data_IF_569500912033
#
_entry.id   IF_569500912033
#
_cell.length_a   1.000
_cell.length_b   1.000
_cell.length_c   1.000
_cell.angle_alpha   90.00
_cell.angle_beta   90.00
_cell.angle_gamma   90.00
#
_symmetry.space_group_name_H-M   'P 1'
#
loop_
_entity.id
_entity.type
_entity.pdbx_description
1 polymer ?
#
# COMPACT_ATOMS: atom_id res chain seq x y z
N UNK A 1 3.24 7.68 43.25
CA UNK A 1 2.94 7.91 41.67
C UNK A 1 3.87 6.98 40.53
N UNK A 2 3.43 5.57 40.45
CA UNK A 2 4.25 5.06 39.65
C UNK A 2 4.06 5.81 38.30
N UNK A 3 5.10 5.58 37.64
CA UNK A 3 4.98 6.56 35.95
C UNK A 3 4.43 5.21 35.53
N UNK A 4 3.46 5.35 34.85
CA UNK A 4 2.46 4.61 33.55
C UNK A 4 3.47 4.09 32.94
N UNK A 5 3.86 2.82 32.47
CA UNK A 5 4.36 2.05 31.47
C UNK A 5 3.51 2.43 30.26
N UNK A 6 4.11 3.39 29.38
CA UNK A 6 3.33 3.36 28.57
C UNK A 6 2.71 2.11 27.15
N UNK A 7 2.21 1.77 27.09
CA UNK A 7 1.53 0.78 26.28
C UNK A 7 2.53 0.55 25.31
N UNK A 8 2.65 -0.67 24.97
CA UNK A 8 3.57 -1.08 24.18
C UNK A 8 2.45 -0.88 22.54
N UNK A 9 3.16 -0.40 21.52
CA UNK A 9 2.10 0.01 20.38
C UNK A 9 2.86 -1.41 19.09
N UNK A 10 1.83 -2.53 18.66
CA UNK A 10 2.25 -3.17 17.88
C UNK A 10 2.95 -2.77 16.29
N UNK A 11 3.59 -3.49 15.86
CA UNK A 11 4.04 -2.97 14.72
C UNK A 11 2.85 -2.64 13.61
N UNK A 12 2.75 -1.52 12.79
CA UNK A 12 2.28 -1.95 11.84
C UNK A 12 3.28 -1.62 10.43
N UNK A 13 3.34 -2.99 10.17
CA UNK A 13 4.20 -3.63 9.23
C UNK A 13 3.59 -3.44 7.38
N UNK A 14 3.47 -2.70 6.83
CA UNK A 14 3.20 -2.72 5.03
C UNK A 14 4.15 -3.54 4.38
N UNK A 15 3.52 -3.91 3.41
CA UNK A 15 3.98 -4.58 2.23
C UNK A 15 3.86 -3.46 1.12
N UNK A 16 4.89 -3.20 0.27
CA UNK A 16 4.90 -2.16 -1.17
C UNK A 16 5.42 -2.42 -2.41
N UNK A 17 4.60 -2.63 -3.20
CA UNK A 17 5.30 -3.11 -4.36
C UNK A 17 5.70 -2.40 -5.07
N UNK A 18 7.22 -2.00 -5.87
CA UNK A 18 8.28 -1.43 -6.16
C UNK A 18 7.28 -0.33 -7.13
N UNK A 19 6.48 -0.86 -8.21
CA UNK A 19 6.04 -0.09 -8.96
C UNK A 19 4.83 0.80 -8.29
N UNK A 20 4.11 0.63 -6.91
CA UNK A 20 3.30 1.95 -6.60
C UNK A 20 4.35 2.96 -5.58
N UNK A 21 5.70 2.07 -5.69
CA UNK A 21 6.34 3.08 -4.58
C UNK A 21 6.91 4.16 -5.67
N UNK A 22 8.07 3.51 -6.87
CA UNK A 22 8.15 4.85 -7.73
C UNK A 22 7.55 4.46 -8.82
N UNK A 23 7.87 5.41 -9.71
CA UNK A 23 7.84 5.30 -11.27
C UNK A 23 8.66 4.55 -11.83
N UNK A 24 7.91 3.67 -12.38
CA UNK A 24 9.09 2.51 -13.19
C UNK A 24 8.79 2.20 -14.85
N UNK A 25 7.60 3.46 -15.62
CA UNK A 25 6.79 3.40 -16.42
C UNK A 25 8.14 3.37 -17.80
N UNK A 26 9.43 3.94 -17.79
CA UNK A 26 10.24 3.83 -18.88
C UNK A 26 10.90 2.71 -18.40
N UNK A 27 11.43 1.99 -17.95
CA UNK A 27 11.88 1.11 -17.47
C UNK A 27 10.87 -0.28 -18.11
N UNK A 28 9.85 -0.15 -17.60
CA UNK A 28 8.36 -1.29 -17.98
C UNK A 28 8.58 -1.10 -19.64
N UNK A 29 8.44 -0.38 -20.52
CA UNK A 29 8.41 0.40 -21.61
C UNK A 29 9.88 -0.45 -22.31
N UNK A 30 10.78 -0.54 -21.71
CA UNK A 30 11.78 -1.32 -22.54
C UNK A 30 11.90 -2.67 -22.45
N UNK A 31 11.02 -3.42 -21.01
CA UNK A 31 10.91 -4.72 -20.61
C UNK A 31 9.84 -5.24 -21.76
N UNK A 32 8.87 -4.58 -21.94
CA UNK A 32 7.75 -4.60 -23.17
C UNK A 32 8.07 -4.85 -24.63
N UNK A 33 9.39 -3.91 -25.13
CA UNK A 33 9.90 -3.32 -26.18
C UNK A 33 10.66 -4.78 -26.94
N UNK A 34 12.07 -4.52 -25.52
CA UNK A 34 13.56 -5.21 -25.91
C UNK A 34 13.63 -6.16 -24.84
N UNK A 35 12.27 -6.87 -24.38
CA UNK A 35 12.55 -7.90 -23.44
C UNK A 35 13.62 -7.77 -21.52
N UNK A 36 13.75 -8.84 -21.05
CA UNK A 36 14.26 -9.15 -20.26
C UNK A 36 15.67 -8.72 -19.92
N UNK A 37 16.63 -9.04 -20.87
CA UNK A 37 17.87 -8.14 -20.66
C UNK A 37 18.07 -6.97 -21.33
N UNK A 38 17.55 -6.57 -21.90
CA UNK A 38 17.25 -5.03 -22.29
C UNK A 38 16.83 -4.18 -21.03
N UNK A 39 16.15 -4.55 -20.47
CA UNK A 39 15.43 -4.10 -19.33
C UNK A 39 16.44 -4.33 -17.95
N UNK A 40 17.55 -5.01 -17.98
CA UNK A 40 18.46 -5.27 -16.77
C UNK A 40 19.50 -4.42 -17.09
N UNK A 41 20.04 -4.11 -18.40
CA UNK A 41 21.22 -3.29 -18.37
C UNK A 41 20.71 -2.21 -18.32
N UNK A 42 19.40 -1.35 -18.72
CA UNK A 42 18.94 -0.20 -18.54
C UNK A 42 18.81 -0.27 -16.94
N UNK A 43 18.49 -0.88 -16.11
CA UNK A 43 18.27 -0.83 -14.62
C UNK A 43 20.15 -0.47 -14.22
N UNK A 44 20.50 -1.30 -14.78
CA UNK A 44 22.19 -1.23 -13.90
C UNK A 44 22.67 -0.12 -14.21
N UNK A 45 22.35 0.80 -15.91
CA UNK A 45 23.35 1.86 -16.23
C UNK A 45 22.28 3.32 -15.59
N UNK A 46 21.56 3.28 -15.01
CA UNK A 46 20.87 3.93 -14.22
C UNK A 46 21.08 3.79 -13.13
N UNK A 47 21.16 3.26 -12.83
CA UNK A 47 21.24 2.44 -10.80
C UNK A 47 21.58 3.57 -9.96
N UNK A 48 22.41 4.72 -10.06
CA UNK A 48 23.20 6.01 -10.13
C UNK A 48 21.34 7.17 -9.85
N UNK A 49 20.43 6.97 -10.79
CA UNK A 49 19.80 7.84 -11.04
C UNK A 49 18.39 7.37 -10.26
N UNK A 50 18.07 8.37 -9.18
CA UNK A 50 16.69 8.30 -8.93
C UNK A 50 15.62 7.56 -9.53
N UNK A 51 14.70 7.03 -9.04
CA UNK A 51 13.81 6.51 -10.01
C UNK A 51 12.56 7.73 -9.11
N UNK A 52 11.68 8.67 -10.24
CA UNK A 52 11.05 9.40 -9.75
C UNK A 52 9.98 9.05 -8.73
N UNK A 53 8.80 9.84 -7.76
CA UNK A 53 8.06 9.20 -7.13
C UNK A 53 6.96 8.49 -7.70
N UNK A 54 6.75 7.27 -7.09
CA UNK A 54 5.28 6.82 -7.64
C UNK A 54 3.84 7.13 -7.01
N UNK A 55 2.87 6.64 -8.02
CA UNK A 55 1.41 6.68 -7.26
C UNK A 55 1.31 6.86 -5.58
N UNK A 56 2.23 6.01 -5.10
CA UNK A 56 1.82 5.61 -3.15
C UNK A 56 2.89 6.37 -2.50
N UNK A 57 4.32 6.98 -3.76
CA UNK A 57 5.33 7.75 -2.78
C UNK A 57 4.77 8.48 -1.16
N UNK A 58 4.39 9.42 -1.72
CA UNK A 58 3.72 10.30 -0.29
C UNK A 58 2.77 9.87 0.28
N UNK A 59 1.97 8.73 0.18
CA UNK A 59 1.47 7.91 1.14
C UNK A 59 2.45 7.08 2.00
N UNK A 60 3.37 6.55 1.50
CA UNK A 60 4.38 6.21 2.38
C UNK A 60 5.43 6.98 3.13
N UNK A 61 5.80 7.97 2.53
CA UNK A 61 6.24 9.09 3.21
C UNK A 61 5.29 9.87 4.57
N UNK A 62 3.91 9.86 4.51
CA UNK A 62 3.24 9.70 5.56
C UNK A 62 3.41 8.98 6.22
N UNK A 63 3.14 7.98 6.13
CA UNK A 63 3.30 6.89 7.24
C UNK A 63 4.42 6.33 8.00
N UNK A 64 5.48 6.66 6.95
CA UNK A 64 6.64 6.73 7.74
C UNK A 64 6.79 7.79 8.93
N UNK A 65 6.09 8.95 8.69
CA UNK A 65 6.31 9.92 9.14
C UNK A 65 5.94 10.15 10.80
N UNK A 66 4.80 9.00 10.63
CA UNK A 66 3.94 8.65 11.77
C UNK A 66 5.13 8.08 12.98
N UNK A 67 6.24 7.92 12.79
CA UNK A 67 7.09 7.40 13.37
C UNK A 67 7.96 8.06 14.00
N UNK A 68 7.70 9.61 13.72
CA UNK A 68 8.18 10.27 14.31
C UNK A 68 7.47 11.53 14.77
N UNK A 69 6.23 11.68 14.97
CA UNK A 69 5.09 11.97 15.86
C UNK A 69 4.81 11.31 17.21
N UNK A 70 5.18 9.69 17.15
CA UNK A 70 5.16 8.89 18.41
C UNK A 70 6.70 8.64 18.39
N UNK A 71 6.76 8.43 20.15
CA UNK A 71 7.82 7.81 21.10
C UNK A 71 8.24 6.45 20.88
N UNK A 72 7.25 5.87 19.77
CA UNK A 72 8.09 4.97 19.17
C UNK A 72 8.04 4.75 17.64
N UNK A 73 8.32 3.59 17.08
CA UNK A 73 8.20 3.83 15.75
C UNK A 73 7.84 2.30 15.08
N UNK A 74 6.59 2.35 15.07
CA UNK A 74 5.81 0.95 15.00
C UNK A 74 5.36 1.30 13.46
N UNK A 75 5.52 1.90 12.62
CA UNK A 75 5.53 1.90 11.05
C UNK A 75 6.77 1.37 10.39
N UNK A 76 6.16 -0.18 9.83
CA UNK A 76 7.42 -0.73 8.95
C UNK A 76 6.77 -0.78 7.53
N UNK A 77 7.62 -0.52 6.19
CA UNK A 77 7.12 -0.27 4.91
C UNK A 77 8.26 -1.44 4.43
N UNK A 78 8.16 -2.42 4.00
CA UNK A 78 8.59 -3.66 3.29
C UNK A 78 8.70 -3.34 1.95
N UNK A 79 9.59 -3.14 0.86
CA UNK A 79 9.47 -3.40 -0.60
C UNK A 79 9.35 -4.56 -1.15
N UNK A 80 8.44 -4.57 -2.16
CA UNK A 80 8.19 -6.02 -2.51
C UNK A 80 8.60 -6.18 -4.23
N UNK A 81 9.44 -6.51 -4.74
CA UNK A 81 9.50 -6.56 -6.19
C UNK A 81 9.47 -7.63 -7.09
N UNK A 82 9.01 -7.79 -8.41
CA UNK A 82 9.14 -9.07 -9.50
C UNK A 82 10.69 -8.44 -9.94
N UNK A 83 11.06 -7.26 -9.58
CA UNK A 83 12.55 -7.61 -10.61
C UNK A 83 13.60 -8.37 -9.62
N UNK A 84 14.85 -8.46 -10.50
CA UNK A 84 16.13 -9.49 -9.57
C UNK A 84 16.27 -8.44 -8.86
N UNK A 85 17.08 -8.73 -8.06
CA UNK A 85 18.34 -8.10 -6.81
C UNK A 85 18.94 -7.23 -7.77
N UNK A 86 19.78 -8.10 -8.57
CA UNK A 86 20.62 -7.13 -9.38
C UNK A 86 20.08 -6.33 -9.71
N UNK A 87 18.83 -6.12 -10.16
CA UNK A 87 18.09 -4.72 -10.72
C UNK A 87 17.39 -3.56 -9.77
N UNK A 88 17.50 -4.41 -8.97
CA UNK A 88 16.99 -3.68 -7.19
C UNK A 88 17.86 -2.53 -6.76
N UNK A 89 19.28 -2.36 -7.17
CA UNK A 89 19.96 -1.38 -6.47
C UNK A 89 19.56 -0.11 -7.09
N UNK A 90 19.25 0.15 -7.86
CA UNK A 90 18.63 1.61 -8.33
C UNK A 90 17.28 1.47 -7.42
N UNK A 91 16.50 0.65 -7.22
CA UNK A 91 15.25 1.10 -6.16
C UNK A 91 16.29 1.19 -4.82
N UNK A 92 16.88 0.54 -4.38
CA UNK A 92 17.17 1.11 -2.58
C UNK A 92 17.99 2.65 -2.93
N UNK A 93 18.92 2.59 -4.22
CA UNK A 93 19.56 4.23 -4.36
C UNK A 93 18.31 5.03 -3.83
N UNK A 94 17.13 4.97 -4.77
CA UNK A 94 15.91 5.81 -4.97
C UNK A 94 15.64 6.01 -3.55
N UNK A 95 15.37 4.58 -2.81
CA UNK A 95 15.00 4.65 -1.09
C UNK A 95 15.86 5.94 -0.09
N UNK A 96 17.53 5.81 -0.43
CA UNK A 96 17.78 6.61 0.06
C UNK A 96 18.15 7.88 -0.10
N UNK A 97 17.93 7.76 -1.34
CA UNK A 97 17.87 9.24 -1.92
C UNK A 97 16.87 10.19 -1.23
N UNK A 98 15.82 9.31 -1.24
CA UNK A 98 14.63 10.60 -0.67
C UNK A 98 14.46 9.85 0.63
N UNK A 99 15.42 9.44 1.14
CA UNK A 99 15.26 9.09 2.87
C UNK A 99 14.48 8.39 3.39
N UNK A 100 13.90 7.53 2.56
CA UNK A 100 12.62 6.45 3.29
C UNK A 100 13.35 5.24 4.31
N UNK A 101 12.54 5.61 5.52
CA UNK A 101 13.40 4.56 6.82
C UNK A 101 12.72 3.05 5.98
N UNK A 102 12.99 2.58 5.03
CA UNK A 102 13.10 1.36 4.38
C UNK A 102 14.09 0.16 4.42
N UNK A 103 13.95 -0.64 5.49
CA UNK A 103 15.10 -1.34 5.40
C UNK A 103 15.26 -2.67 5.14
N UNK A 104 13.69 -3.13 4.78
CA UNK A 104 13.54 -4.75 4.51
C UNK A 104 12.98 -4.01 3.18
N UNK A 105 13.23 -5.08 1.80
CA UNK A 105 13.02 -5.63 0.39
C UNK A 105 12.85 -7.36 0.22
N UNK A 106 12.22 -7.82 -0.43
CA UNK A 106 12.32 -9.11 -1.25
C UNK A 106 12.42 -8.89 -2.52
N UNK A 107 13.41 -9.40 -3.44
CA UNK A 107 13.48 -9.38 -5.33
C UNK A 107 13.30 -10.76 -5.41
N UNK A 108 12.23 -10.87 -6.44
CA UNK A 108 11.57 -12.11 -6.53
C UNK A 108 12.05 -12.71 -8.33
N UNK A 109 12.56 -11.52 -9.27
CA UNK A 109 12.99 -12.03 -10.41
C UNK A 109 11.92 -12.77 -11.25
N UNK A 110 10.83 -12.14 -11.30
CA UNK A 110 9.80 -12.41 -12.03
C UNK A 110 8.52 -13.36 -11.25
N UNK A 111 9.01 -14.23 -10.27
CA UNK A 111 7.93 -14.83 -9.57
C UNK A 111 7.46 -14.08 -8.58
N UNK A 112 5.91 -14.67 -8.30
CA UNK A 112 5.17 -14.24 -7.80
C UNK A 112 5.62 -13.55 -6.24
N UNK A 113 5.80 -12.49 -5.89
CA UNK A 113 6.24 -11.52 -4.60
C UNK A 113 5.45 -12.14 -2.92
N UNK A 114 4.01 -13.06 -3.10
CA UNK A 114 3.28 -12.67 -1.93
C UNK A 114 3.46 -13.82 -1.22
N UNK A 115 4.34 -15.53 -1.53
CA UNK A 115 4.34 -16.05 -0.53
C UNK A 115 5.61 -14.93 0.61
N UNK A 116 5.90 -13.79 0.11
CA UNK A 116 6.84 -13.11 0.62
C UNK A 116 6.29 -12.33 1.94
N UNK A 117 4.79 -12.03 1.78
CA UNK A 117 3.73 -11.02 2.56
C UNK A 117 3.96 -12.09 3.67
N UNK A 118 3.48 -12.97 3.55
CA UNK A 118 3.12 -13.86 4.87
C UNK A 118 4.50 -13.74 5.69
N UNK A 119 5.41 -14.68 5.20
CA UNK A 119 6.52 -14.83 5.72
C UNK A 119 7.16 -13.30 6.22
N UNK A 120 7.00 -12.48 5.86
CA UNK A 120 6.97 -10.87 6.40
C UNK A 120 5.93 -10.60 8.13
N UNK A 121 5.19 -11.28 8.08
CA UNK A 121 3.96 -10.87 8.56
C UNK A 121 4.04 -9.41 8.23
N UNK A 122 3.81 -9.45 6.99
CA UNK A 122 2.72 -7.93 6.52
C UNK A 122 1.51 -7.72 6.73
N UNK A 123 0.55 -6.63 7.76
CA UNK A 123 -0.48 -6.58 7.75
C UNK A 123 -1.20 -5.82 6.91
N UNK A 124 -1.30 -5.13 5.83
CA UNK A 124 -1.52 -4.63 5.26
C UNK A 124 -0.16 -4.78 3.62
N UNK A 125 -1.30 -5.35 2.38
CA UNK A 125 -0.33 -5.08 0.35
C UNK A 125 -1.04 -4.13 0.07
N UNK A 126 -0.04 -3.22 -0.66
CA UNK A 126 -0.42 -2.08 -1.27
C UNK A 126 0.03 -2.22 -2.59
N UNK A 127 -0.28 -1.82 -3.75
CA UNK A 127 -0.20 -2.03 -5.14
C UNK A 127 -1.20 -1.35 -6.25
N UNK A 128 -0.59 -0.88 -7.28
CA UNK A 128 -1.11 -0.21 -8.09
C UNK A 128 -1.37 -1.25 -9.19
N UNK A 129 -1.23 -2.51 -8.96
CA UNK A 129 -1.78 -3.62 -10.08
C UNK A 129 -2.76 -4.51 -8.85
N UNK A 130 -3.83 -4.42 -9.51
CA UNK A 130 -5.43 -4.91 -9.00
C UNK A 130 -4.92 -6.43 -9.19
N UNK A 131 -4.45 -7.39 -10.10
CA UNK A 131 -3.90 -8.63 -10.01
C UNK A 131 -3.22 -8.98 -8.68
N UNK A 132 -2.14 -7.86 -8.77
CA UNK A 132 -1.44 -8.82 -7.32
C UNK A 132 -2.43 -8.51 -6.19
N UNK A 133 -2.73 -7.36 -6.35
CA UNK A 133 -3.89 -7.49 -4.58
C UNK A 133 -4.96 -8.30 -4.72
N UNK A 134 -6.15 -8.93 -5.66
CA UNK A 134 -6.03 -9.98 -5.37
C UNK A 134 -6.04 -11.47 -5.35
N UNK A 135 -4.55 -11.75 -5.44
CA UNK A 135 -3.61 -12.88 -5.52
C UNK A 135 -3.26 -12.69 -3.85
N UNK A 136 -2.96 -11.82 -3.48
CA UNK A 136 -2.25 -11.26 -1.88
C UNK A 136 -3.89 -11.01 -1.06
N UNK A 137 -5.01 -11.07 -1.73
CA UNK A 137 -6.71 -11.25 -0.85
C UNK A 137 -6.75 -12.70 -1.05
N UNK A 138 -6.69 -13.64 -1.86
CA UNK A 138 -6.58 -15.09 -2.08
C UNK A 138 -5.89 -16.12 -1.36
N UNK A 139 -4.78 -15.26 -0.90
CA UNK A 139 -3.50 -15.59 0.47
C UNK A 139 -4.14 -15.28 1.67
N UNK A 140 -5.10 -14.95 1.95
CA UNK A 140 -5.63 -14.25 3.27
C UNK A 140 -4.95 -12.64 3.67
N UNK A 141 -4.18 -12.20 3.15
CA UNK A 141 -3.87 -10.79 2.97
C UNK A 141 -4.49 -9.63 2.84
N UNK A 142 -4.84 -8.78 3.63
CA UNK A 142 -5.20 -8.11 3.61
C UNK A 142 -4.97 -6.83 2.89
N UNK A 143 -5.21 -6.39 1.56
CA UNK A 143 -4.49 -5.45 0.36
C UNK A 143 -5.28 -4.38 0.10
N UNK A 144 -4.71 -4.08 -0.51
CA UNK A 144 -5.43 -2.66 -1.39
C UNK A 144 -4.77 -1.99 -2.86
N UNK A 145 -5.72 -2.09 -3.47
CA UNK A 145 -5.32 -1.22 -5.12
C UNK A 145 -5.13 0.17 -4.84
N UNK A 146 -3.93 1.21 -4.90
CA UNK A 146 -3.73 2.42 -4.95
C UNK A 146 -4.24 2.45 -6.70
N UNK A 147 -5.25 3.49 -6.41
CA UNK A 147 -5.32 4.18 -8.02
C UNK A 147 -4.67 5.70 -7.67
N UNK A 148 -4.45 6.20 -9.21
CA UNK A 148 -3.37 7.64 -9.29
C UNK A 148 -4.96 8.62 -9.00
N UNK A 149 -4.14 10.00 -8.39
CA UNK A 149 -4.97 11.16 -8.31
C UNK A 149 -4.19 12.05 -9.00
N UNK A 150 -4.90 12.34 -9.34
CA UNK A 150 -4.71 13.64 -10.33
C UNK A 150 -4.51 15.14 -9.55
N UNK A 151 -4.68 14.87 -7.95
CA UNK A 151 -4.47 16.24 -7.07
C UNK A 151 -2.93 16.31 -7.14
N UNK A 152 -2.82 17.70 -6.95
CA UNK A 152 -1.12 17.94 -6.72
C UNK A 152 -0.90 17.75 -5.34
N UNK A 153 0.28 17.21 -4.91
CA UNK A 153 1.20 17.20 -3.54
C UNK A 153 0.51 18.52 -3.29
N UNK A 154 -0.65 18.40 -2.28
CA UNK A 154 -0.68 19.61 -1.02
C UNK A 154 0.45 18.74 0.08
N UNK A 155 1.38 19.53 0.34
CA UNK A 155 2.97 20.47 1.18
C UNK A 155 2.03 19.77 2.51
N UNK A 156 1.27 18.68 3.07
CA UNK A 156 0.74 18.64 4.26
C UNK A 156 0.89 17.06 4.90
N UNK A 157 2.29 17.20 5.33
CA UNK A 157 2.73 16.00 6.64
C UNK A 157 1.59 15.56 7.37
N UNK A 158 0.24 15.58 7.11
CA UNK A 158 -0.99 14.83 7.50
C UNK A 158 -1.55 13.97 6.80
N UNK A 159 -1.73 12.56 7.17
CA UNK A 159 -2.12 11.16 6.70
C UNK A 159 -3.79 11.66 6.59
N UNK A 160 -4.36 11.70 5.94
CA UNK A 160 -5.87 12.11 6.49
C UNK A 160 -6.93 10.30 5.78
N UNK A 161 -7.23 9.90 6.63
CA UNK A 161 -7.74 8.78 6.51
C UNK A 161 -9.14 8.70 6.62
N UNK A 162 -10.33 8.24 5.71
CA UNK A 162 -11.43 8.29 5.97
C UNK A 162 -12.12 6.98 5.62
N UNK A 163 -12.89 6.28 7.03
CA UNK A 163 -13.52 5.07 6.56
C UNK A 163 -14.97 5.31 6.44
N UNK A 164 -15.27 4.04 5.27
CA UNK A 164 -16.67 4.20 4.75
C UNK A 164 -17.01 3.21 5.68
N UNK A 165 -18.28 3.60 6.40
CA UNK A 165 -18.55 3.41 7.75
C UNK A 165 -19.08 1.94 7.83
N UNK A 166 -19.97 1.49 6.07
CA UNK A 166 -20.84 0.68 5.83
C UNK A 166 -19.38 -0.17 5.13
N UNK A 167 -19.54 -1.34 5.84
CA UNK A 167 -18.72 -2.99 5.54
C UNK A 167 -17.17 -2.69 6.23
N UNK A 168 -17.47 -1.64 6.83
CA UNK A 168 -15.65 -1.89 8.23
C UNK A 168 -16.18 -1.52 9.29
N UNK A 169 -17.32 -0.59 9.76
CA UNK A 169 -17.42 -0.58 11.11
C UNK A 169 -18.66 -1.17 11.42
N UNK A 170 -19.50 -1.15 10.45
CA UNK A 170 -21.38 -1.25 10.63
C UNK A 170 -21.58 -2.64 9.39
N UNK A 171 -22.24 -3.32 9.85
CA UNK A 171 -23.20 -4.83 9.24
C UNK A 171 -23.17 -4.36 7.80
N UNK A 172 -22.55 -4.95 6.68
CA UNK A 172 -23.23 -4.73 5.43
C UNK A 172 -24.52 -5.32 4.93
N UNK A 173 -25.45 -4.78 5.80
CA UNK A 173 -27.07 -4.99 5.52
C UNK A 173 -27.67 -4.10 4.41
N UNK A 174 -27.44 -2.32 4.47
CA UNK A 174 -27.70 -1.94 3.56
C UNK A 174 -26.73 -2.14 2.30
N UNK A 175 -25.67 -2.34 2.39
CA UNK A 175 -24.98 -2.86 0.53
C UNK A 175 -25.91 -3.43 0.30
N UNK A 176 -26.13 -4.84 0.75
CA UNK A 176 -27.18 -5.80 0.49
C UNK A 176 -28.23 -5.16 0.11
N UNK A 177 -28.58 -4.48 0.42
CA UNK A 177 -30.27 -3.80 -0.01
C UNK A 177 -30.26 -2.77 -1.48
N UNK A 178 -28.90 -1.94 -1.49
CA UNK A 178 -28.37 -1.13 -2.37
C UNK A 178 -28.16 -2.41 -3.81
N UNK A 179 -27.31 -3.35 -3.17
CA UNK A 179 -26.76 -4.42 -4.49
C UNK A 179 -28.64 -5.33 -5.22
N UNK A 180 -29.32 -5.68 -4.29
CA UNK A 180 -30.43 -6.28 -4.40
C UNK A 180 -31.16 -5.46 -5.39
N UNK A 181 -31.70 -4.63 -4.54
CA UNK A 181 -33.06 -3.92 -5.01
C UNK A 181 -32.76 -2.24 -5.57
N UNK A 182 -31.41 -2.00 -5.65
CA UNK A 182 -31.27 -0.21 -6.04
C UNK A 182 -31.03 1.05 -5.48
N UNK A 183 -31.20 1.80 -6.04
CA UNK A 183 -30.52 3.23 -4.81
C UNK A 183 -32.15 3.62 -4.26
N UNK A 184 -33.28 3.37 -4.35
CA UNK A 184 -34.42 3.97 -4.20
C UNK A 184 -34.51 3.38 -3.11
N UNK A 185 -34.57 1.76 -2.88
CA UNK A 185 -34.67 0.86 -1.75
C UNK A 185 -33.54 1.30 -0.56
N UNK A 186 -31.97 1.81 -1.02
CA UNK A 186 -30.97 1.28 -0.16
C UNK A 186 -31.46 3.24 0.62
N UNK A 187 -32.05 4.48 -0.36
CA UNK A 187 -32.47 5.44 0.64
C UNK A 187 -33.67 5.39 1.51
N UNK A 188 -34.93 4.90 0.83
CA UNK A 188 -35.75 4.87 1.63
C UNK A 188 -35.56 3.98 2.95
N UNK A 189 -34.70 2.51 2.76
CA UNK A 189 -34.08 1.75 3.88
C UNK A 189 -33.64 2.54 4.85
N UNK A 190 -32.36 3.81 4.82
CA UNK A 190 -31.59 4.41 5.46
C UNK A 190 -32.12 5.46 6.42
N UNK A 191 -33.54 6.17 5.46
CA UNK A 191 -34.69 7.11 6.06
C UNK A 191 -35.64 6.33 7.24
N UNK A 192 -35.89 5.23 6.88
CA UNK A 192 -36.94 4.02 7.66
C UNK A 192 -35.84 4.04 9.07
N UNK A 193 -34.93 3.47 8.89
CA UNK A 193 -34.03 3.41 9.99
C UNK A 193 -32.79 4.39 10.47
N UNK A 194 -33.04 5.52 10.45
CA UNK A 194 -32.25 6.51 10.36
C UNK A 194 -31.71 6.34 12.63
N UNK A 195 -32.55 6.28 12.97
CA UNK A 195 -32.70 6.34 14.40
C UNK A 195 -32.38 4.89 15.04
N UNK A 196 -31.85 3.96 14.30
CA UNK A 196 -31.64 2.41 14.79
C UNK A 196 -29.87 2.60 14.56
N UNK A 197 -29.45 2.11 16.08
CA UNK A 197 -27.86 2.27 15.53
C UNK A 197 -27.73 1.13 14.80
N UNK A 198 -26.75 1.27 13.85
CA UNK A 198 -26.58 0.19 13.10
C UNK A 198 -25.88 -0.82 13.79
N UNK A 199 -25.89 -2.10 13.44
CA UNK A 199 -24.92 -3.37 13.97
C UNK A 199 -23.41 -3.13 13.68
N UNK A 200 -23.30 -3.74 14.68
CA UNK A 200 -21.40 -4.08 14.78
C UNK A 200 -21.01 -4.57 13.45
N UNK A 201 -19.65 -4.19 13.00
CA UNK A 201 -19.21 -4.98 12.01
C UNK A 201 -18.73 -6.39 12.07
N UNK A 202 -18.11 -7.05 11.18
CA UNK A 202 -17.34 -8.54 11.25
C UNK A 202 -16.08 -8.41 12.01
#
# INVERSE_FOLDING_TARGET
MTPGTAANIDPLVIAISSRALFDLGDSHSVYEQEGLDAYQAYQIEREDEPLEPGVAFHLVEKLLNLNNLLDQSPVEVILLSRNSADTGLRIFNSIKHYNLSITRAAFCSGDSPYRYISAFNSHLFLSTDGADVRQALELGVAAATILPSQKSNVDEDILKIAFDGDAVLFSDESEKIFKDKGLEAFTKNELEAANEPLAGGP
#
